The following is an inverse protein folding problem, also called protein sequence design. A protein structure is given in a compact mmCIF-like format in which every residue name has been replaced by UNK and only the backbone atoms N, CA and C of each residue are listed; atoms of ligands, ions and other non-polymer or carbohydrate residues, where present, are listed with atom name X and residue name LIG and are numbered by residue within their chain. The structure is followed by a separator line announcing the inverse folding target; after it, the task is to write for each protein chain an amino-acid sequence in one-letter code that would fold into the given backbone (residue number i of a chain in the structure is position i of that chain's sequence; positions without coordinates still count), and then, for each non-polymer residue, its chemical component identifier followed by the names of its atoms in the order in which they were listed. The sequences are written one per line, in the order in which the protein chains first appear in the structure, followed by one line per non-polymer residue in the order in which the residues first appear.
data_IF_998620828656
#
_entry.id   IF_998620828656
#
_cell.length_a   1.000
_cell.length_b   1.000
_cell.length_c   1.000
_cell.angle_alpha   90.00
_cell.angle_beta   90.00
_cell.angle_gamma   90.00
#
_symmetry.space_group_name_H-M   'P 1'
#
loop_
_entity.id
_entity.type
_entity.pdbx_description
1 polymer ?
#
# COMPACT_ATOMS: atom_id res chain seq x y z
N UNK A 1 1.93 -31.10 -17.37
CA UNK A 1 2.27 -30.71 -16.21
C UNK A 1 3.13 -29.53 -16.48
N UNK A 2 3.35 -28.28 -15.69
CA UNK A 2 4.61 -27.66 -15.67
C UNK A 2 5.33 -27.82 -14.73
N UNK A 3 6.49 -27.84 -14.96
CA UNK A 3 7.70 -27.70 -13.93
C UNK A 3 8.89 -26.60 -13.53
N UNK A 4 8.59 -26.24 -12.13
CA UNK A 4 9.74 -24.81 -12.14
C UNK A 4 10.74 -25.51 -10.88
N UNK A 5 11.68 -25.09 -10.79
CA UNK A 5 12.93 -25.11 -10.14
C UNK A 5 12.27 -24.50 -8.30
N UNK A 6 11.25 -23.60 -8.36
CA UNK A 6 10.75 -22.43 -6.93
C UNK A 6 9.22 -22.43 -7.43
N UNK A 7 8.47 -22.91 -6.93
CA UNK A 7 7.34 -22.27 -6.84
C UNK A 7 6.56 -21.68 -5.18
N UNK A 8 6.73 -20.21 -5.60
CA UNK A 8 6.13 -19.42 -4.70
C UNK A 8 4.85 -19.21 -4.31
N UNK A 9 4.10 -19.62 -2.88
CA UNK A 9 2.80 -19.41 -2.26
C UNK A 9 2.04 -17.99 -1.79
N UNK A 10 2.05 -17.30 -2.78
CA UNK A 10 1.49 -16.18 -1.99
C UNK A 10 1.72 -15.01 -3.07
N UNK A 11 1.18 -14.24 -3.76
CA UNK A 11 1.59 -13.30 -4.57
C UNK A 11 1.84 -11.85 -4.20
N UNK A 12 1.74 -12.08 -2.77
CA UNK A 12 2.17 -10.92 -1.82
C UNK A 12 3.65 -10.12 -1.83
N UNK A 13 3.91 -8.95 -1.47
CA UNK A 13 5.20 -8.45 -1.17
C UNK A 13 6.28 -9.32 -0.75
N UNK A 14 6.39 -10.31 0.32
CA UNK A 14 6.79 -11.18 0.73
C UNK A 14 7.16 -12.23 -0.58
N UNK A 15 6.47 -12.63 -1.21
CA UNK A 15 6.37 -13.69 -2.40
C UNK A 15 6.95 -13.06 -3.30
N UNK A 16 6.99 -11.92 -3.89
CA UNK A 16 7.66 -10.64 -5.25
C UNK A 16 9.10 -10.94 -4.89
N UNK A 17 9.36 -10.58 -3.64
CA UNK A 17 11.13 -10.57 -2.77
C UNK A 17 11.63 -12.37 -3.02
N UNK A 18 11.09 -13.01 -2.85
CA UNK A 18 11.53 -14.32 -2.87
C UNK A 18 11.35 -15.13 -4.55
N UNK A 19 10.45 -14.28 -5.16
CA UNK A 19 10.32 -14.95 -6.98
C UNK A 19 11.64 -13.95 -7.39
N UNK A 20 11.54 -12.91 -7.17
CA UNK A 20 12.50 -11.59 -8.24
C UNK A 20 13.83 -12.46 -7.68
N UNK A 21 14.06 -12.66 -6.25
CA UNK A 21 15.60 -12.82 -5.93
C UNK A 21 16.28 -14.39 -6.59
N UNK A 22 15.34 -15.12 -6.87
CA UNK A 22 15.20 -16.82 -7.07
C UNK A 22 15.27 -16.53 -8.23
N UNK A 23 14.57 -15.90 -9.45
CA UNK A 23 15.05 -15.33 -10.98
C UNK A 23 16.33 -14.65 -11.13
N UNK A 24 16.53 -13.74 -10.18
CA UNK A 24 18.16 -13.39 -10.38
C UNK A 24 19.10 -14.11 -10.02
N UNK A 25 19.00 -15.43 -9.47
CA UNK A 25 20.03 -16.27 -9.22
C UNK A 25 19.71 -17.32 -10.91
N UNK A 26 18.61 -16.97 -11.45
CA UNK A 26 18.61 -18.04 -12.60
C UNK A 26 17.76 -19.26 -12.90
N UNK A 27 16.65 -19.16 -11.30
CA UNK A 27 16.13 -20.11 -11.51
C UNK A 27 14.75 -19.93 -12.34
N UNK A 28 14.04 -21.35 -12.91
CA UNK A 28 12.58 -21.22 -12.85
C UNK A 28 11.52 -20.49 -11.80
N UNK A 29 10.93 -19.91 -12.19
CA UNK A 29 10.13 -19.17 -10.93
C UNK A 29 9.02 -19.28 -11.30
N UNK A 30 7.19 -20.13 -10.16
CA UNK A 30 5.83 -19.83 -10.43
C UNK A 30 5.58 -18.96 -9.18
N UNK A 31 4.71 -18.20 -9.82
CA UNK A 31 3.81 -17.67 -7.93
C UNK A 31 2.68 -18.41 -8.07
N UNK A 32 2.05 -18.83 -7.36
CA UNK A 32 0.72 -19.19 -7.16
C UNK A 32 -0.31 -18.67 -6.31
N UNK A 33 -1.33 -17.79 -5.96
CA UNK A 33 -1.52 -16.80 -5.23
C UNK A 33 -3.18 -17.10 -5.71
N UNK A 34 -3.96 -17.24 -3.89
CA UNK A 34 -5.42 -17.66 -3.74
C UNK A 34 -6.04 -15.86 -4.35
N UNK A 35 -6.86 -15.12 -4.67
CA UNK A 35 -6.85 -13.99 -4.87
C UNK A 35 -5.84 -13.16 -4.20
N UNK A 36 -6.21 -11.77 -4.01
CA UNK A 36 -5.52 -11.02 -4.00
C UNK A 36 -4.61 -10.74 -3.25
N UNK A 37 -4.86 -11.32 -2.22
CA UNK A 37 -3.26 -11.25 -1.10
C UNK A 37 -3.75 -10.24 0.24
N UNK A 38 -2.78 -9.85 0.96
CA UNK A 38 -2.74 -9.11 2.15
C UNK A 38 -2.22 -8.10 1.67
N UNK A 39 -1.10 -7.63 0.84
CA UNK A 39 -1.04 -6.68 0.32
C UNK A 39 -1.73 -5.75 -0.48
N UNK A 40 -3.10 -6.50 -1.15
CA UNK A 40 -4.09 -5.32 -1.78
C UNK A 40 -5.36 -4.92 -0.76
N UNK A 41 -4.78 -5.16 0.58
CA UNK A 41 -5.85 -4.83 1.97
C UNK A 41 -5.07 -3.97 2.70
N UNK A 42 -3.99 -3.80 2.22
CA UNK A 42 -2.92 -2.78 2.88
C UNK A 42 -3.47 -1.95 3.35
N UNK A 43 -2.57 -0.91 3.65
CA UNK A 43 -2.59 0.96 3.59
C UNK A 43 -1.59 1.46 1.89
N UNK A 44 -1.23 0.70 1.48
CA UNK A 44 0.14 0.51 0.54
C UNK A 44 1.59 1.71 1.25
N UNK A 45 1.55 1.46 2.62
CA UNK A 45 2.65 1.82 3.47
C UNK A 45 2.94 0.96 4.10
N UNK A 46 4.48 0.99 4.88
CA UNK A 46 5.03 0.24 5.56
C UNK A 46 5.43 0.68 6.75
N UNK A 47 5.17 -0.34 7.66
CA UNK A 47 5.75 0.40 9.46
C UNK A 47 6.80 -0.96 9.98
N UNK A 48 7.77 -0.66 10.80
CA UNK A 48 8.13 -1.66 10.98
C UNK A 48 7.80 -1.69 12.65
N UNK A 49 6.29 -2.57 12.63
CA UNK A 49 5.79 -2.99 14.16
C UNK A 49 5.50 -2.29 14.74
N UNK A 50 4.73 -2.05 16.08
CA UNK A 50 4.10 -0.98 16.69
C UNK A 50 4.96 0.15 17.27
N UNK A 51 4.90 1.14 17.37
CA UNK A 51 5.38 2.05 18.19
C UNK A 51 5.74 1.80 19.57
N UNK A 52 6.37 1.42 20.06
CA UNK A 52 6.87 1.54 21.27
C UNK A 52 5.97 2.56 22.34
N UNK A 53 5.72 2.08 23.26
CA UNK A 53 4.18 2.82 24.59
C UNK A 53 5.13 4.40 24.80
N UNK A 54 4.80 5.08 24.56
CA UNK A 54 5.07 6.45 25.47
C UNK A 54 5.46 7.39 24.77
N UNK A 55 6.21 7.12 22.89
CA UNK A 55 6.57 8.20 22.19
C UNK A 55 7.73 7.79 21.08
N UNK A 56 7.65 8.37 20.31
CA UNK A 56 7.88 7.79 18.67
C UNK A 56 9.51 7.56 19.08
N UNK A 57 10.10 6.34 18.79
CA UNK A 57 11.45 6.63 18.03
C UNK A 57 11.76 7.26 16.83
N UNK A 58 12.01 7.72 16.17
CA UNK A 58 12.54 8.98 15.61
C UNK A 58 13.16 8.06 14.42
N UNK A 59 13.90 7.12 14.81
CA UNK A 59 14.89 6.93 13.77
C UNK A 59 14.62 4.93 13.83
N UNK A 60 15.04 4.49 12.17
CA UNK A 60 14.69 3.30 12.04
C UNK A 60 15.53 2.01 12.92
N UNK A 61 17.10 2.47 13.00
CA UNK A 61 17.59 1.67 14.08
C UNK A 61 17.19 1.57 15.21
N UNK A 62 16.78 2.67 16.07
CA UNK A 62 16.15 2.43 17.24
C UNK A 62 15.02 1.20 17.44
N UNK A 63 13.82 2.04 15.93
CA UNK A 63 12.62 1.24 16.57
C UNK A 63 13.02 -0.72 15.92
N UNK A 64 14.14 -1.00 15.19
CA UNK A 64 14.72 -2.27 14.99
C UNK A 64 15.24 -2.69 15.89
N UNK A 65 15.73 -1.99 17.12
CA UNK A 65 16.11 -2.62 18.31
C UNK A 65 15.12 -3.06 19.31
N UNK A 66 14.01 -2.11 19.13
CA UNK A 66 12.60 -2.57 20.51
C UNK A 66 12.41 -3.81 19.66
N UNK A 67 12.72 -5.24 20.38
CA UNK A 67 12.32 -6.30 20.39
C UNK A 67 11.00 -6.49 20.42
N UNK A 68 9.79 -5.54 20.78
CA UNK A 68 8.44 -5.85 21.65
C UNK A 68 7.43 -6.39 20.42
N UNK A 69 8.04 -5.82 19.15
CA UNK A 69 7.49 -6.59 17.66
C UNK A 69 7.81 -8.12 17.27
N UNK A 70 8.81 -8.36 17.87
CA UNK A 70 9.63 -9.84 17.60
C UNK A 70 8.61 -11.00 18.15
N UNK A 71 8.13 -10.30 19.72
CA UNK A 71 7.78 -11.66 20.69
C UNK A 71 6.47 -12.33 19.93
N UNK A 72 5.36 -11.42 18.84
CA UNK A 72 4.80 -11.93 18.57
C UNK A 72 4.48 -13.45 17.23
N UNK A 73 5.72 -12.70 16.81
CA UNK A 73 6.26 -13.64 15.70
C UNK A 73 7.51 -14.65 16.29
N UNK A 74 8.00 -14.35 17.67
CA UNK A 74 9.56 -15.53 18.04
C UNK A 74 8.96 -16.91 17.38
N UNK A 75 7.98 -17.65 17.33
CA UNK A 75 8.01 -18.85 16.75
C UNK A 75 7.72 -19.17 15.37
N UNK A 76 8.02 -17.81 14.60
CA UNK A 76 7.98 -18.09 12.92
C UNK A 76 9.48 -17.60 13.15
N UNK A 77 10.24 -16.41 14.05
CA UNK A 77 11.68 -16.13 13.67
C UNK A 77 12.22 -17.38 14.33
N UNK A 78 12.14 -18.45 15.11
CA UNK A 78 12.74 -19.11 15.62
C UNK A 78 13.92 -19.88 14.71
N UNK A 79 13.93 -20.03 13.47
CA UNK A 79 15.35 -19.91 12.73
C UNK A 79 16.12 -19.26 13.07
N UNK A 80 17.50 -19.36 13.72
CA UNK A 80 18.45 -18.67 13.96
C UNK A 80 19.42 -17.60 12.61
N UNK A 81 18.47 -17.66 11.78
CA UNK A 81 18.93 -16.84 10.23
C UNK A 81 18.13 -15.71 10.91
N UNK A 82 19.31 -14.85 11.02
CA UNK A 82 19.51 -13.67 11.74
C UNK A 82 18.42 -12.77 11.06
N UNK A 83 17.21 -11.40 11.89
CA UNK A 83 16.23 -10.88 11.01
C UNK A 83 17.28 -10.22 10.15
N UNK A 84 16.00 -10.00 8.79
CA UNK A 84 16.87 -9.30 7.79
C UNK A 84 17.46 -7.76 8.60
N UNK A 85 18.40 -7.40 8.46
CA UNK A 85 19.04 -6.10 8.50
C UNK A 85 18.26 -4.92 8.41
N UNK A 86 18.03 -4.24 8.81
CA UNK A 86 17.50 -2.55 8.43
C UNK A 86 18.08 -2.75 7.04
N UNK A 87 19.23 -3.38 6.56
CA UNK A 87 20.01 -2.92 5.23
C UNK A 87 19.33 -4.09 4.46
N UNK A 88 19.05 -4.98 4.74
CA UNK A 88 18.32 -5.96 3.97
C UNK A 88 16.74 -5.75 3.56
N UNK A 89 16.00 -5.03 4.78
CA UNK A 89 14.90 -4.90 4.71
C UNK A 89 14.82 -3.51 3.78
N UNK A 90 15.95 -2.52 3.75
CA UNK A 90 16.09 -1.55 2.63
C UNK A 90 16.25 -2.02 1.41
N UNK A 91 17.14 -3.31 0.65
CA UNK A 91 17.51 -3.95 -0.25
C UNK A 91 15.92 -4.53 -0.88
N UNK A 92 15.28 -4.55 -0.03
CA UNK A 92 14.10 -5.59 -0.58
C UNK A 92 13.09 -4.33 -0.94
N UNK A 93 12.95 -3.00 -0.41
CA UNK A 93 12.18 -2.21 -1.05
C UNK A 93 12.13 -1.01 -2.03
N UNK A 94 13.87 -1.77 -2.13
CA UNK A 94 14.39 -0.73 -3.11
C UNK A 94 14.09 -1.47 -4.56
N UNK A 95 13.95 -3.44 -3.89
CA UNK A 95 13.76 -4.04 -5.51
C UNK A 95 12.31 -3.90 -5.89
N UNK A 96 11.64 -3.92 -5.10
CA UNK A 96 9.77 -3.13 -5.31
C UNK A 96 10.04 -1.98 -5.61
N UNK A 97 10.79 -1.12 -5.18
CA UNK A 97 10.33 0.13 -5.85
C UNK A 97 10.80 0.47 -7.34
N UNK A 98 12.18 -0.51 -7.75
CA UNK A 98 12.47 -0.52 -9.27
C UNK A 98 11.59 -1.29 -9.86
N UNK A 99 10.70 -2.17 -9.42
CA UNK A 99 9.96 -2.75 -10.18
C UNK A 99 8.58 -2.59 -10.13
N UNK A 100 8.21 -1.06 -10.19
CA UNK A 100 6.69 -0.66 -9.95
C UNK A 100 6.72 0.81 -10.55
N UNK A 101 5.63 0.99 -11.27
CA UNK A 101 5.47 1.89 -12.19
C UNK A 101 5.17 2.70 -11.65
N UNK A 102 5.40 3.53 -10.56
CA UNK A 102 5.12 4.40 -9.65
C UNK A 102 5.97 4.60 -8.17
N UNK A 103 6.21 5.89 -8.22
CA UNK A 103 7.62 5.98 -7.01
C UNK A 103 7.05 5.71 -6.02
N UNK A 104 7.65 5.12 -5.11
CA UNK A 104 8.05 5.27 -3.61
C UNK A 104 8.71 5.90 -2.83
N UNK A 105 8.21 7.04 -1.70
CA UNK A 105 9.09 7.88 -0.55
C UNK A 105 9.61 6.64 0.29
N UNK A 106 11.20 6.37 0.48
CA UNK A 106 10.93 6.00 1.30
C UNK A 106 12.02 6.85 2.33
N UNK A 107 11.74 6.49 3.89
CA UNK A 107 12.86 7.31 4.61
C UNK A 107 13.36 6.65 5.70
N UNK A 108 14.30 6.63 5.82
CA UNK A 108 15.34 5.36 7.46
C UNK A 108 15.64 6.67 8.18
N UNK A 109 15.92 7.61 8.52
CA UNK A 109 16.57 8.35 9.31
C UNK A 109 15.25 8.62 10.29
N UNK A 110 14.36 9.19 9.10
CA UNK A 110 13.41 9.42 10.28
C UNK A 110 12.05 9.21 9.72
N UNK A 111 10.72 8.25 10.22
CA UNK A 111 9.45 7.91 9.41
C UNK A 111 8.77 9.29 9.14
N UNK A 112 8.14 9.01 8.26
CA UNK A 112 6.86 9.74 7.78
C UNK A 112 5.63 9.83 8.33
N UNK A 113 5.23 10.79 8.58
CA UNK A 113 4.31 10.93 9.65
C UNK A 113 2.32 11.41 8.70
N UNK A 114 2.23 10.27 8.58
CA UNK A 114 1.21 10.33 7.71
C UNK A 114 -0.30 10.14 8.05
N UNK A 115 -0.87 10.60 7.67
CA UNK A 115 -2.82 10.80 7.70
C UNK A 115 -3.54 10.09 7.49
N UNK A 116 -4.63 9.18 8.16
CA UNK A 116 -5.18 8.11 7.98
C UNK A 116 -6.75 8.12 7.87
N UNK A 117 -7.22 7.49 7.15
CA UNK A 117 -9.04 7.28 6.71
C UNK A 117 -9.43 7.14 8.11
N UNK A 118 -9.10 6.93 8.75
CA UNK A 118 -9.27 6.69 10.25
C UNK A 118 -9.43 7.92 11.41
N UNK A 119 -8.47 8.58 11.21
CA UNK A 119 -8.52 10.02 11.74
C UNK A 119 -7.30 9.74 12.90
N UNK A 120 -6.05 9.61 12.67
CA UNK A 120 -4.44 9.06 12.84
C UNK A 120 -3.76 9.63 12.12
N UNK A 121 -2.70 10.07 13.05
CA UNK A 121 -1.28 10.26 12.30
C UNK A 121 -0.26 9.21 12.20
N UNK A 122 -0.04 8.46 11.31
CA UNK A 122 0.78 6.80 11.11
C UNK A 122 2.19 7.27 10.87
N UNK A 123 2.73 6.76 12.05
CA UNK A 123 4.08 6.88 11.46
C UNK A 123 4.77 5.55 10.14
N UNK A 124 5.30 5.84 9.24
CA UNK A 124 5.76 4.68 8.17
C UNK A 124 7.17 5.35 7.33
N UNK A 125 7.73 4.20 7.01
CA UNK A 125 9.04 4.15 6.29
C UNK A 125 9.33 4.40 4.69
N UNK A 126 7.84 3.56 4.84
CA UNK A 126 8.21 3.43 3.16
C UNK A 126 6.36 3.87 2.73
N UNK A 127 6.06 4.71 2.11
CA UNK A 127 5.10 5.06 0.92
C UNK A 127 4.83 5.02 -0.10
N UNK A 128 3.77 5.39 -0.39
CA UNK A 128 3.22 5.32 -2.31
C UNK A 128 3.80 7.31 -2.01
N UNK A 129 4.56 7.72 -3.59
CA UNK A 129 4.84 9.16 -3.58
C UNK A 129 2.97 9.41 -3.12
N UNK A 130 2.38 9.59 -3.77
CA UNK A 130 1.11 9.85 -3.86
C UNK A 130 0.26 10.15 -2.25
N UNK A 131 1.01 9.41 -1.12
CA UNK A 131 0.60 9.53 0.17
C UNK A 131 1.53 10.18 1.09
N UNK A 132 2.85 10.42 0.08
CA UNK A 132 3.97 11.25 1.24
C UNK A 132 4.07 12.76 0.76
N UNK A 133 3.15 12.77 0.01
CA UNK A 133 2.99 14.59 -0.52
C UNK A 133 2.87 15.68 0.71
N UNK A 134 2.31 15.10 1.79
CA UNK A 134 1.66 15.79 2.85
C UNK A 134 2.00 14.99 4.27
N UNK A 135 3.10 15.50 4.83
CA UNK A 135 3.45 14.59 6.01
C UNK A 135 3.22 15.77 7.17
N UNK A 136 3.53 15.35 8.45
CA UNK A 136 3.09 15.69 9.61
C UNK A 136 3.96 16.76 10.09
N UNK A 137 4.89 17.08 9.99
CA UNK A 137 5.86 17.88 10.26
C UNK A 137 6.23 18.99 8.98
N UNK A 138 6.21 18.70 8.39
CA UNK A 138 6.13 19.87 6.90
C UNK A 138 4.81 20.47 6.66
N UNK A 139 3.77 19.68 7.19
CA UNK A 139 2.94 20.41 7.47
C UNK A 139 2.19 20.92 8.71
N UNK A 140 3.46 21.40 9.54
CA UNK A 140 3.08 22.22 10.54
C UNK A 140 2.55 23.51 10.40
N UNK A 141 1.84 24.22 11.36
CA UNK A 141 1.63 25.38 10.79
C UNK A 141 1.10 26.16 9.24
N UNK A 142 0.64 24.86 8.96
CA UNK A 142 0.43 25.39 7.23
C UNK A 142 -1.26 24.83 7.43
N UNK A 143 -2.13 25.66 6.30
CA UNK A 143 -3.61 25.63 6.12
C UNK A 143 -3.95 24.21 5.39
N UNK A 144 -4.35 23.17 5.43
CA UNK A 144 -4.75 22.10 4.52
C UNK A 144 -6.15 22.13 4.19
N UNK A 145 -6.84 21.39 3.11
CA UNK A 145 -8.54 20.75 2.72
C UNK A 145 -8.14 19.40 2.95
N UNK A 146 -9.17 18.98 3.39
CA UNK A 146 -9.47 17.21 2.97
C UNK A 146 -10.73 17.30 2.04
N UNK A 147 -10.43 17.65 0.72
CA UNK A 147 -11.47 17.22 -0.69
C UNK A 147 -12.03 16.18 -0.64
N UNK A 148 -13.44 16.29 -0.26
CA UNK A 148 -14.15 15.55 -0.35
C UNK A 148 -15.57 15.44 -1.18
N UNK A 149 -16.80 14.67 -1.47
CA UNK A 149 -18.16 14.53 -1.76
C UNK A 149 -18.97 14.53 -0.45
N UNK A 150 -20.07 15.23 -0.32
CA UNK A 150 -20.71 14.78 0.89
C UNK A 150 -21.89 13.38 0.83
N UNK A 151 -21.92 13.00 -0.58
CA UNK A 151 -22.39 12.19 -0.76
C UNK A 151 -21.46 10.52 -0.85
N UNK A 152 -20.20 10.65 -0.38
CA UNK A 152 -19.00 9.83 -0.13
C UNK A 152 -19.46 9.04 1.63
N UNK A 153 -19.73 7.70 1.80
CA UNK A 153 -19.05 7.41 3.00
C UNK A 153 -17.86 7.82 3.06
N UNK A 154 -17.89 8.79 3.88
CA UNK A 154 -16.62 8.87 4.42
C UNK A 154 -17.07 10.17 5.48
N UNK A 155 -16.28 10.71 6.84
CA UNK A 155 -16.87 11.26 7.92
C UNK A 155 -15.96 12.79 7.88
N UNK A 156 -15.83 13.38 6.92
CA UNK A 156 -14.95 14.26 6.70
C UNK A 156 -14.27 15.79 7.87
N UNK A 157 -15.26 15.64 8.19
CA UNK A 157 -15.65 16.89 9.50
C UNK A 157 -15.15 15.90 11.04
N UNK A 158 -15.54 15.08 10.93
CA UNK A 158 -14.81 14.03 11.86
C UNK A 158 -13.36 13.50 11.72
N UNK A 159 -12.63 13.53 10.63
CA UNK A 159 -11.70 13.26 10.29
C UNK A 159 -10.33 14.30 10.30
N UNK A 160 -11.28 16.03 9.95
CA UNK A 160 -10.48 16.97 10.37
C UNK A 160 -9.66 16.94 11.54
N UNK A 161 -10.66 17.14 12.47
CA UNK A 161 -11.02 17.44 13.69
C UNK A 161 -10.26 16.53 14.35
N UNK A 162 -10.28 14.90 14.15
CA UNK A 162 -9.34 14.17 14.55
C UNK A 162 -8.32 14.24 14.20
N UNK A 163 -7.55 14.38 12.95
CA UNK A 163 -6.36 14.45 12.49
C UNK A 163 -5.52 15.77 13.40
N UNK A 164 -6.41 16.71 13.73
CA UNK A 164 -6.04 17.86 14.40
C UNK A 164 -5.90 17.93 15.76
N UNK A 165 -6.72 17.19 16.53
CA UNK A 165 -6.33 16.43 18.16
C UNK A 165 -5.70 15.56 18.04
N UNK A 166 -5.38 14.88 17.10
CA UNK A 166 -4.26 13.77 17.03
C UNK A 166 -2.74 14.30 17.17
N UNK A 167 -2.39 15.27 15.83
CA UNK A 167 -1.12 15.99 15.98
C UNK A 167 -0.84 16.11 17.60
N UNK A 168 -2.16 17.28 17.86
CA UNK A 168 -1.51 18.14 18.51
C UNK A 168 -1.57 17.62 20.65
N UNK A 169 -2.20 16.38 21.23
CA UNK A 169 -1.91 15.47 21.75
C UNK A 169 -0.57 15.06 21.50
N UNK A 170 -0.33 13.73 19.94
CA UNK A 170 0.76 13.06 19.73
C UNK A 170 1.91 13.21 19.99
N UNK A 171 1.77 14.59 19.22
CA UNK A 171 3.00 14.91 17.95
C UNK A 171 3.42 16.70 18.85
N UNK A 172 2.41 17.07 19.67
CA UNK A 172 2.50 18.82 19.60
C UNK A 172 2.67 19.31 18.83
N UNK A 173 2.21 19.23 17.63
CA UNK A 173 2.14 20.19 16.51
C UNK A 173 1.15 20.81 15.93
N UNK A 174 0.58 21.42 15.54
CA UNK A 174 -0.54 22.24 15.02
C UNK A 174 -0.51 22.24 13.50
N UNK A 175 -1.82 21.83 13.15
CA UNK A 175 -2.29 22.14 11.66
C UNK A 175 -3.69 22.30 11.64
N UNK A 176 -3.85 23.07 10.35
CA UNK A 176 -5.77 23.30 10.42
C UNK A 176 -5.44 22.95 8.97
N UNK A 177 -6.88 21.82 9.20
CA UNK A 177 -7.18 21.07 8.19
C UNK A 177 -8.85 21.16 7.63
N UNK A 178 -9.39 21.49 7.16
CA UNK A 178 -10.99 22.16 6.57
C UNK A 178 -11.61 21.39 5.22
N UNK A 179 -12.51 20.73 6.01
CA UNK A 179 -13.09 20.24 4.84
C UNK A 179 -13.38 20.89 3.65
N UNK A 180 -13.48 20.75 2.76
CA UNK A 180 -13.27 21.30 1.62
C UNK A 180 -14.32 20.45 0.29
N UNK A 181 -15.64 21.26 -0.12
CA UNK A 181 -16.47 20.40 -0.63
C UNK A 181 -15.69 20.05 -2.49
N UNK A 182 -15.59 19.10 -3.09
CA UNK A 182 -15.86 19.21 -4.52
C UNK A 182 -16.90 19.05 -5.22
N UNK A 183 -17.54 20.51 -5.67
CA UNK A 183 -18.75 20.97 -5.77
C UNK A 183 -19.29 20.76 -7.70
N UNK A 184 -18.47 20.28 -8.32
CA UNK A 184 -18.02 19.95 -9.44
C UNK A 184 -18.11 18.67 -9.95
N UNK A 185 -18.61 17.63 -8.93
CA UNK A 185 -19.01 16.47 -9.21
C UNK A 185 -20.72 16.12 -8.66
N UNK A 186 -20.73 15.18 -9.51
CA UNK A 186 -22.71 14.93 -9.86
C UNK A 186 -22.47 13.57 -8.06
N UNK A 187 -24.00 14.53 -7.33
CA UNK A 187 -24.22 13.45 -6.31
C UNK A 187 -24.24 12.09 -6.48
N UNK A 188 -24.07 11.03 -5.63
CA UNK A 188 -24.37 9.49 -5.90
C UNK A 188 -24.59 9.43 -4.16
N UNK A 189 -25.59 8.51 -4.35
CA UNK A 189 -26.25 8.55 -3.17
C UNK A 189 -26.09 7.64 -2.41
N UNK A 190 -25.25 8.15 -1.32
CA UNK A 190 -24.16 6.84 -0.28
C UNK A 190 -23.41 6.10 -0.76
N UNK A 191 -22.20 6.64 -1.74
CA UNK A 191 -21.17 6.47 -2.39
C UNK A 191 -19.87 5.72 -1.24
N UNK A 192 -19.83 4.06 -1.47
CA UNK A 192 -18.53 4.11 -1.05
C UNK A 192 -17.31 4.41 -1.70
N UNK A 193 -16.51 4.31 -1.26
CA UNK A 193 -14.99 5.33 -1.77
C UNK A 193 -14.31 4.44 -2.98
N UNK A 194 -14.85 2.84 -2.61
CA UNK A 194 -14.70 1.71 -3.86
C UNK A 194 -14.88 2.13 -4.84
N UNK A 195 -16.51 2.21 -4.81
CA UNK A 195 -16.94 3.20 -6.25
C UNK A 195 -16.54 3.86 -6.92
N UNK A 196 -16.21 5.42 -6.09
CA UNK A 196 -15.64 6.52 -6.36
C UNK A 196 -13.99 6.38 -7.05
N UNK A 197 -13.23 5.09 -6.52
CA UNK A 197 -12.29 5.11 -7.14
C UNK A 197 -12.21 4.30 -8.40
N UNK A 198 -13.39 3.47 -8.64
CA UNK A 198 -13.68 2.81 -9.87
C UNK A 198 -14.18 3.29 -11.26
N UNK A 199 -15.41 4.60 -10.54
CA UNK A 199 -16.00 5.70 -11.73
C UNK A 199 -14.29 6.41 -11.68
N UNK A 200 -13.98 7.00 -11.14
CA UNK A 200 -12.13 7.46 -11.39
C UNK A 200 -11.26 6.99 -12.23
N UNK A 201 -11.61 5.88 -12.10
CA UNK A 201 -10.73 5.35 -13.08
C UNK A 201 -11.31 4.53 -14.63
N UNK A 202 -12.38 4.78 -14.24
CA UNK A 202 -13.24 4.64 -15.77
C UNK A 202 -14.01 5.43 -16.64
N UNK A 203 -14.13 6.76 -15.71
CA UNK A 203 -15.03 7.87 -16.52
C UNK A 203 -13.82 9.66 -16.44
N UNK A 204 -13.63 9.31 -17.61
CA UNK A 204 -12.90 10.36 -18.30
C UNK A 204 -13.55 11.91 -17.61
N UNK A 205 -14.62 11.83 -18.14
CA UNK A 205 -15.15 12.84 -17.89
C UNK A 205 -15.30 13.25 -15.78
N UNK A 206 -15.57 12.27 -15.07
CA UNK A 206 -15.85 12.69 -14.04
C UNK A 206 -14.04 12.92 -13.39
N UNK A 207 -13.43 12.33 -14.00
CA UNK A 207 -11.68 12.59 -13.39
C UNK A 207 -11.28 13.81 -13.28
N UNK A 208 -12.07 14.10 -14.69
CA UNK A 208 -11.53 15.90 -15.57
C UNK A 208 -12.18 16.51 -14.39
N UNK A 209 -13.54 16.50 -13.78
CA UNK A 209 -14.39 17.30 -12.47
C UNK A 209 -13.55 17.25 -11.58
N UNK A 210 -13.12 15.96 -11.31
CA UNK A 210 -12.37 15.83 -10.21
C UNK A 210 -11.13 16.89 -9.71
N UNK A 211 -10.63 16.58 -10.78
CA UNK A 211 -9.31 17.22 -11.22
C UNK A 211 -9.27 18.98 -10.89
N UNK A 212 -10.50 19.32 -11.80
CA UNK A 212 -11.11 20.44 -11.37
C UNK A 212 -11.24 21.38 -9.95
N UNK A 213 -11.98 20.00 -9.53
CA UNK A 213 -12.31 20.83 -8.49
C UNK A 213 -11.29 20.67 -7.32
N UNK A 214 -10.45 19.57 -6.88
CA UNK A 214 -9.00 19.64 -6.35
C UNK A 214 -8.26 21.19 -6.64
N UNK A 215 -8.15 21.26 -8.59
CA UNK A 215 -7.66 22.53 -8.32
C UNK A 215 -7.82 23.65 -7.56
N UNK A 216 -9.04 23.87 -8.26
CA UNK A 216 -10.03 24.92 -7.29
C UNK A 216 -9.99 25.13 -5.77
N UNK A 217 -10.05 23.66 -5.20
CA UNK A 217 -9.66 23.78 -3.93
C UNK A 217 -8.59 24.37 -3.22
N UNK A 218 -7.06 23.93 -3.99
CA UNK A 218 -5.68 23.93 -4.11
C UNK A 218 -5.47 25.74 -4.25
N UNK A 219 -6.26 26.27 -3.96
CA UNK A 219 -5.80 27.93 -4.76
C UNK A 219 -6.07 28.46 -3.22
N UNK A 220 -6.56 28.46 -1.95
CA UNK A 220 -7.06 28.50 -0.65
C UNK A 220 -6.16 28.17 0.31
N UNK A 221 -5.35 27.02 -0.32
CA UNK A 221 -4.90 26.37 1.12
C UNK A 221 -3.18 26.18 0.52
N UNK A 222 -2.97 25.65 1.68
CA UNK A 222 -0.87 25.04 1.50
C UNK A 222 -0.74 24.13 0.98
N UNK A 223 -1.67 22.95 0.93
CA UNK A 223 -1.76 21.28 0.53
C UNK A 223 -3.51 20.49 0.42
N UNK A 224 -3.23 19.68 -0.35
CA UNK A 224 -4.90 19.08 -0.18
C UNK A 224 -4.79 17.69 0.37
N UNK A 225 -4.99 17.28 1.09
CA UNK A 225 -5.34 15.68 1.22
C UNK A 225 -6.81 15.33 0.72
N UNK A 226 -6.46 14.07 0.29
CA UNK A 226 -7.86 13.12 -0.31
C UNK A 226 -8.02 11.83 0.39
N UNK A 227 -9.08 11.47 -0.01
CA UNK A 227 -9.62 9.95 0.54
C UNK A 227 -8.49 8.90 -0.71
N UNK A 228 -8.35 7.41 -0.01
CA UNK A 228 -7.58 6.70 -0.88
C UNK A 228 -8.07 6.77 -2.15
N UNK A 229 -7.95 6.96 -3.50
CA UNK A 229 -9.27 7.23 -4.49
C UNK A 229 -8.40 6.55 -5.74
N UNK A 230 -7.29 6.89 -6.14
CA UNK A 230 -6.77 7.03 -7.26
C UNK A 230 -5.82 5.65 -7.72
N UNK A 231 -6.91 5.03 -8.37
CA UNK A 231 -5.53 3.88 -8.72
C UNK A 231 -4.71 3.59 -9.77
N UNK A 232 -4.32 4.60 -10.02
CA UNK A 232 -3.52 5.28 -11.35
C UNK A 232 -3.35 6.79 -10.74
N UNK A 233 -1.98 6.86 -9.96
CA UNK A 233 -1.63 8.57 -9.61
C UNK A 233 -1.20 9.19 -10.72
N UNK A 234 -0.91 8.48 -11.88
CA UNK A 234 -0.11 9.80 -13.03
C UNK A 234 -0.70 11.08 -12.70
N UNK A 235 -2.89 10.82 -13.13
CA UNK A 235 -3.19 12.46 -12.89
C UNK A 235 -3.36 13.57 -11.44
N UNK A 236 -3.17 12.49 -10.64
CA UNK A 236 -2.37 13.12 -9.90
C UNK A 236 -1.46 13.83 -9.51
N UNK A 237 -0.34 13.24 -10.21
CA UNK A 237 0.62 13.80 -10.31
C UNK A 237 1.14 14.70 -11.51
N UNK A 238 0.65 15.18 -12.56
CA UNK A 238 0.56 15.88 -13.11
C UNK A 238 -0.08 17.13 -12.44
N UNK A 239 -1.16 16.54 -11.88
CA UNK A 239 -2.08 17.93 -11.47
C UNK A 239 -0.85 18.54 -10.29
N UNK A 240 -0.36 17.98 -9.54
CA UNK A 240 0.36 18.41 -8.39
C UNK A 240 1.87 18.98 -9.41
N UNK A 241 2.44 18.61 -10.51
CA UNK A 241 3.23 19.19 -10.93
C UNK A 241 3.07 20.58 -11.47
N UNK A 242 1.51 20.69 -12.17
CA UNK A 242 1.03 21.95 -12.65
C UNK A 242 0.70 22.98 -11.63
N UNK A 243 0.37 22.94 -10.65
CA UNK A 243 -0.56 23.61 -9.10
C UNK A 243 0.66 23.62 -8.44
N UNK A 244 2.01 23.02 -8.61
CA UNK A 244 2.94 23.30 -7.68
C UNK A 244 2.54 23.48 -6.31
N UNK A 245 1.11 22.48 -5.96
CA UNK A 245 1.00 22.64 -4.63
C UNK A 245 0.91 21.35 -4.13
N UNK A 246 1.19 20.85 -2.73
CA UNK A 246 1.41 19.25 -2.52
C UNK A 246 -0.31 18.88 -2.47
N UNK A 247 -0.17 17.42 -3.30
CA UNK A 247 -1.84 17.01 -3.29
C UNK A 247 -1.48 15.14 -2.33
N UNK A 248 -2.16 14.76 -1.77
CA UNK A 248 -2.13 13.59 -1.22
C UNK A 248 -2.97 13.06 -0.34
N UNK A 249 -2.87 11.71 -0.60
CA UNK A 249 -3.94 10.63 -0.45
C UNK A 249 -3.75 10.32 1.15
N UNK A 250 -4.69 9.99 1.74
CA UNK A 250 -4.25 9.45 3.17
C UNK A 250 -4.30 8.04 3.04
N UNK A 251 -3.43 7.80 3.96
CA UNK A 251 -3.44 5.74 4.23
C UNK A 251 -4.75 5.23 4.43
N UNK A 252 -4.90 4.35 3.40
CA UNK A 252 -6.51 3.81 3.70
C UNK A 252 -6.22 2.16 4.81
N UNK A 253 -7.44 2.14 5.43
CA UNK A 253 -7.63 1.10 6.29
C UNK A 253 -7.86 0.05 5.81
N UNK A 254 -8.91 0.15 5.12
CA UNK A 254 -9.96 -1.08 4.29
C UNK A 254 -10.89 -0.86 3.22
N UNK A 255 -10.40 -1.79 2.02
CA UNK A 255 -10.71 -1.36 0.77
C UNK A 255 -9.76 -0.49 0.23
N UNK A 256 -8.78 -0.38 0.54
CA UNK A 256 -7.55 0.48 0.18
C UNK A 256 -6.75 0.44 -0.94
N UNK A 257 -7.49 1.64 -1.87
CA UNK A 257 -6.70 1.44 -3.45
C UNK A 257 -5.33 2.05 -3.45
N UNK A 258 -4.87 2.00 -2.01
CA UNK A 258 -2.90 1.98 -2.62
C UNK A 258 -2.53 0.90 -2.24
N UNK A 259 -3.25 0.06 -1.42
CA UNK A 259 -3.16 -1.71 -1.40
C UNK A 259 -3.29 -2.45 -2.55
N UNK A 260 -4.12 -1.89 -3.29
CA UNK A 260 -4.27 -2.84 -4.49
C UNK A 260 -3.78 -2.01 -5.61
N UNK A 261 -3.28 -0.56 -5.56
CA UNK A 261 -2.34 -0.63 -6.66
C UNK A 261 -1.16 -1.09 -6.33
N UNK A 262 -0.75 -1.05 -5.09
CA UNK A 262 0.75 -2.02 -5.07
C UNK A 262 0.41 -3.15 -5.58
N UNK A 263 -0.33 -3.73 -5.15
CA UNK A 263 -0.34 -5.50 -5.56
C UNK A 263 -0.33 -5.76 -7.02
N UNK A 264 -1.29 -4.56 -7.98
CA UNK A 264 -1.34 -4.57 -9.38
C UNK A 264 0.35 -4.41 -9.94
N UNK A 265 0.68 -3.46 -9.01
CA UNK A 265 2.29 -3.26 -10.13
C UNK A 265 3.31 -4.51 -9.39
N UNK A 266 2.94 -4.95 -8.06
CA UNK A 266 3.82 -6.24 -7.72
C UNK A 266 3.42 -7.44 -9.35
N UNK A 267 2.21 -7.51 -9.60
CA UNK A 267 1.93 -8.19 -10.97
C UNK A 267 2.24 -8.41 -11.91
N UNK A 268 2.74 -7.02 -12.72
CA UNK A 268 3.08 -6.22 -13.10
C UNK A 268 4.66 -6.63 -13.38
N UNK A 269 4.99 -6.18 -12.16
CA UNK A 269 6.49 -6.51 -12.19
C UNK A 269 7.27 -8.26 -12.56
N UNK A 270 6.52 -8.95 -11.91
CA UNK A 270 6.73 -10.19 -12.17
C UNK A 270 6.50 -11.04 -13.63
N UNK A 271 5.55 -10.31 -14.27
CA UNK A 271 5.28 -10.39 -15.29
C UNK A 271 6.18 -10.00 -16.36
N UNK A 272 6.54 -8.61 -16.28
CA UNK A 272 7.67 -8.13 -16.64
C UNK A 272 9.02 -8.99 -16.63
N UNK A 273 9.15 -9.62 -15.33
CA UNK A 273 10.68 -10.42 -15.18
C UNK A 273 10.52 -11.88 -15.53
N UNK A 274 9.80 -11.73 -16.42
CA UNK A 274 9.40 -13.26 -16.60
C UNK A 274 9.05 -14.64 -16.23
N UNK A 275 7.97 -13.74 -14.81
CA UNK A 275 8.18 -15.30 -13.35
C UNK A 275 6.26 -15.60 -13.83
N UNK A 276 6.15 -16.81 -14.04
CA UNK A 276 4.75 -17.26 -14.33
C UNK A 276 3.97 -16.58 -12.70
N UNK A 277 3.07 -15.84 -13.77
CA UNK A 277 1.81 -15.91 -12.11
C UNK A 277 0.64 -16.70 -12.31
N UNK A 278 0.53 -17.75 -11.74
CA UNK A 278 -0.66 -18.46 -11.23
C UNK A 278 -1.56 -18.38 -10.37
N UNK A 279 -3.01 -17.36 -10.84
CA UNK A 279 -4.26 -17.69 -10.11
C UNK A 279 -5.07 -18.47 -9.92
N UNK A 280 -5.32 -19.02 -8.83
CA UNK A 280 -5.86 -19.71 -8.70
C UNK A 280 -7.06 -19.71 -7.33
N UNK A 281 -8.31 -20.41 -7.58
CA UNK A 281 -9.43 -19.78 -6.23
C UNK A 281 -9.18 -21.08 -5.10
N UNK A 282 -8.74 -22.16 -5.80
CA UNK A 282 -8.71 -23.17 -4.52
C UNK A 282 -7.37 -23.71 -4.89
N UNK A 283 -6.57 -24.13 -4.20
CA UNK A 283 -5.44 -25.18 -3.88
C UNK A 283 -5.83 -26.29 -3.04
N UNK A 284 -4.53 -27.53 -3.72
CA UNK A 284 -4.65 -28.78 -2.67
C UNK A 284 -3.19 -29.31 -2.75
N UNK A 285 -2.51 -29.56 -1.85
CA UNK A 285 -1.05 -29.74 -1.26
C UNK A 285 -1.23 -31.41 -1.65
N UNK A 286 -0.67 -32.10 -2.49
CA UNK A 286 0.04 -33.31 -2.80
C UNK A 286 1.41 -33.57 -1.19
N UNK A 287 1.29 -33.53 -0.19
CA UNK A 287 2.27 -33.93 1.15
C UNK A 287 2.43 -35.60 0.95
N UNK A 288 3.91 -35.45 0.75
CA UNK A 288 4.31 -37.01 1.24
C UNK A 288 5.57 -36.62 1.97
N UNK A 289 5.79 -37.55 2.88
CA UNK A 289 6.81 -37.19 4.33
C UNK A 289 7.08 -36.07 4.77
N UNK A 290 5.48 -35.28 4.91
CA UNK A 290 5.48 -33.84 5.39
C UNK A 290 6.21 -33.31 4.72
N UNK A 291 6.65 -33.25 3.76
CA UNK A 291 6.92 -32.09 2.54
C UNK A 291 6.16 -32.02 1.12
N UNK A 292 5.21 -31.02 0.72
CA UNK A 292 5.19 -30.34 -0.39
C UNK A 292 5.75 -31.37 -1.57
N UNK A 293 5.24 -32.31 -2.56
CA UNK A 293 5.56 -32.45 -3.65
C UNK A 293 4.69 -32.39 -5.10
N UNK A 294 3.89 -31.36 -4.82
CA UNK A 294 2.67 -31.36 -6.04
C UNK A 294 1.79 -30.20 -5.28
N UNK A 295 1.58 -29.22 -6.27
CA UNK A 295 0.19 -28.42 -5.75
C UNK A 295 -0.79 -28.90 -7.11
N UNK A 296 -2.32 -29.23 -7.09
CA UNK A 296 -3.35 -29.21 -7.63
C UNK A 296 -3.91 -27.84 -7.53
N UNK A 297 -4.37 -27.12 -8.79
CA UNK A 297 -5.08 -25.61 -8.53
C UNK A 297 -6.14 -26.25 -9.93
N UNK A 298 -7.28 -24.96 -8.81
CA UNK A 298 -8.33 -25.45 -10.09
C UNK A 298 -9.21 -23.32 -10.48
N UNK A 299 -10.26 -22.88 -10.55
CA UNK A 299 -10.81 -21.65 -10.41
C UNK A 299 -12.08 -22.59 -10.51
N UNK A 300 -13.28 -21.40 -9.98
CA UNK A 300 -14.50 -22.16 -10.32
C UNK A 300 -15.34 -22.02 -11.02
N UNK A 301 -15.86 -23.13 -11.37
CA UNK A 301 -16.16 -23.43 -12.73
C UNK A 301 -15.50 -24.23 -14.03
N UNK A 302 -14.05 -24.49 -13.30
CA UNK A 302 -13.19 -25.30 -13.88
C UNK A 302 -13.54 -26.97 -13.66
N UNK A 303 -13.77 -27.68 -14.84
CA UNK A 303 -14.38 -29.20 -14.44
C UNK A 303 -12.76 -29.90 -14.12
N UNK A 304 -11.85 -29.52 -14.43
CA UNK A 304 -10.66 -30.04 -14.92
C UNK A 304 -9.70 -29.31 -13.43
N UNK A 305 -8.44 -30.18 -12.74
CA UNK A 305 -7.52 -30.05 -11.99
C UNK A 305 -6.42 -29.63 -12.62
N UNK A 306 -5.79 -28.91 -12.41
CA UNK A 306 -4.14 -28.27 -13.48
C UNK A 306 -3.57 -28.71 -12.28
N UNK A 307 -1.67 -28.88 -12.58
CA UNK A 307 -1.51 -29.52 -11.31
C UNK A 307 0.08 -28.35 -12.03
N UNK A 308 0.57 -28.18 -10.75
CA UNK A 308 2.24 -27.64 -10.41
C UNK A 308 3.03 -28.19 -9.85
N UNK A 309 4.49 -28.62 -10.33
CA UNK A 309 5.22 -28.91 -9.74
C UNK A 309 6.41 -28.42 -9.56
N UNK A 310 7.65 -28.38 -8.69
CA UNK A 310 8.45 -27.81 -8.59
C UNK A 310 9.45 -28.15 -7.17
N UNK A 311 10.62 -28.60 -7.80
CA UNK A 311 11.97 -28.95 -7.13
C UNK A 311 11.99 -28.13 -5.51
N UNK A 312 11.35 -26.86 -5.21
CA UNK A 312 11.40 -26.34 -3.96
C UNK A 312 9.92 -25.67 -3.95
N UNK A 313 9.48 -25.42 -2.36
CA UNK A 313 8.06 -24.56 -2.47
C UNK A 313 8.38 -23.40 -1.32
N UNK A 314 8.01 -22.86 -1.08
CA UNK A 314 8.55 -21.49 -0.41
C UNK A 314 7.06 -20.29 -0.06
#
# INVERSE_FOLDING_TARGET
METYDLLVLGGGAAGFAAAVTAKEQGASVAVLTLGVGATAVSSGAFDFGPSARGGLPSDFAARTRHNDWRTPYSKLLANPGVPPSPVEAQKIFLAIERALDFPLKMSWDKALVLPTSNGHWKPVYVAQAAQACIELYAAAGKKLAFAYHPSWRLMAQALCRQWEQHALTNFKLKVEILPAVLEALPAMADAPLSVIAVRLQRDAEFRERMLGSIAEVSQHVDGVLLPPLFWDVKPLSDLQLELKKPISECLGTVEAVPGKRLQDGIFAALERAQISVVRADQVRAEIEGGRVRGLQYWNTGDTDKKKLQAQRYV
#
